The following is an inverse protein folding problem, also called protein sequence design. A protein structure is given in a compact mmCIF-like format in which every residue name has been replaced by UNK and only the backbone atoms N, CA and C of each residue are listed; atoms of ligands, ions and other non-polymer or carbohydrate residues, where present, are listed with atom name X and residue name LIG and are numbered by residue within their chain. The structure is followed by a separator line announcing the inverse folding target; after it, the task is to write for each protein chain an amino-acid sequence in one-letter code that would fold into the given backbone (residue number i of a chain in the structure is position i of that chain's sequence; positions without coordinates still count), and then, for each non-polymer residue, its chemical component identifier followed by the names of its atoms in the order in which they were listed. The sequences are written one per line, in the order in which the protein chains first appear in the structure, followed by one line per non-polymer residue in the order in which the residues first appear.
data_IF_934405020677
#
_entry.id   IF_934405020677
#
_cell.length_a   1.000
_cell.length_b   1.000
_cell.length_c   1.000
_cell.angle_alpha   90.00
_cell.angle_beta   90.00
_cell.angle_gamma   90.00
#
_symmetry.space_group_name_H-M   'P 1'
#
loop_
_entity.id
_entity.type
_entity.pdbx_description
1 polymer ?
#
# COMPACT_ATOMS: atom_id res chain seq x y z
N UNK A 1 7.27 23.65 -5.81
CA UNK A 1 6.31 22.07 -4.99
C UNK A 1 5.17 22.96 -4.87
N UNK A 2 3.85 22.66 -5.37
CA UNK A 2 2.46 22.92 -4.98
C UNK A 2 1.99 22.77 -3.60
N UNK A 3 2.17 23.50 -2.44
CA UNK A 3 2.00 22.71 -0.97
C UNK A 3 0.26 22.46 -1.28
N UNK A 4 -0.13 20.79 -0.92
CA UNK A 4 -1.11 20.20 -1.13
C UNK A 4 -2.07 21.24 0.08
N UNK A 5 -3.07 21.75 -0.70
CA UNK A 5 -3.93 22.43 0.05
C UNK A 5 -4.62 22.11 0.73
N UNK A 6 -4.29 21.69 2.56
CA UNK A 6 -5.04 21.44 3.41
C UNK A 6 -6.72 21.88 3.28
N UNK A 7 -7.74 20.94 3.85
CA UNK A 7 -8.80 21.95 3.67
C UNK A 7 -9.59 21.61 5.18
N UNK A 8 -9.22 22.18 6.26
CA UNK A 8 -9.15 21.53 7.83
C UNK A 8 -10.92 21.44 7.69
N UNK A 9 -11.78 22.36 7.30
CA UNK A 9 -12.86 21.69 7.32
C UNK A 9 -13.23 20.34 6.84
N UNK A 10 -13.07 19.95 5.59
CA UNK A 10 -13.40 19.04 5.64
C UNK A 10 -12.64 17.77 6.01
N UNK A 11 -11.89 17.88 6.66
CA UNK A 11 -11.62 16.90 7.30
C UNK A 11 -12.16 16.66 8.38
N UNK A 12 -12.59 17.62 9.31
CA UNK A 12 -13.43 18.16 9.95
C UNK A 12 -14.71 17.18 9.59
N UNK A 13 -15.19 17.32 8.97
CA UNK A 13 -16.66 16.87 8.28
C UNK A 13 -16.40 15.48 8.08
N UNK A 14 -15.30 14.69 7.71
CA UNK A 14 -14.77 13.57 7.31
C UNK A 14 -15.21 12.57 8.68
N UNK A 15 -14.34 13.51 9.74
CA UNK A 15 -14.29 12.64 10.97
C UNK A 15 -15.75 12.65 11.59
N UNK A 16 -16.43 13.89 11.80
CA UNK A 16 -17.81 13.73 11.96
C UNK A 16 -18.46 12.99 11.71
N UNK A 17 -18.26 12.62 10.22
CA UNK A 17 -19.28 11.62 9.46
C UNK A 17 -18.74 9.90 9.84
N UNK A 18 -17.30 10.06 10.22
CA UNK A 18 -16.79 8.78 10.53
C UNK A 18 -17.46 8.19 11.77
N UNK A 19 -17.61 9.28 12.97
CA UNK A 19 -17.66 9.42 14.41
C UNK A 19 -19.84 8.78 14.51
N UNK A 20 -20.21 9.52 13.24
CA UNK A 20 -21.87 9.30 13.33
C UNK A 20 -21.93 7.52 12.62
N UNK A 21 -21.36 6.92 11.70
CA UNK A 21 -21.22 6.10 11.34
C UNK A 21 -21.11 4.87 11.93
N UNK A 22 -20.01 5.33 13.10
CA UNK A 22 -19.59 4.13 14.48
C UNK A 22 -20.53 4.29 15.19
N UNK A 23 -21.43 5.14 15.78
CA UNK A 23 -23.01 5.18 16.17
C UNK A 23 -23.48 4.37 15.77
N UNK A 24 -24.03 4.46 14.11
CA UNK A 24 -24.98 3.22 13.97
C UNK A 24 -24.45 2.01 13.91
N UNK A 25 -22.97 1.47 13.82
CA UNK A 25 -22.68 0.24 14.05
C UNK A 25 -22.99 -0.16 15.82
N UNK A 26 -22.05 0.53 17.14
CA UNK A 26 -22.17 0.47 17.71
C UNK A 26 -23.65 1.17 19.06
N UNK A 27 -24.09 1.48 18.52
CA UNK A 27 -25.67 2.38 19.35
C UNK A 27 -25.13 3.22 20.66
N UNK A 28 -23.60 3.43 20.03
CA UNK A 28 -23.16 4.34 21.78
C UNK A 28 -23.48 5.51 21.65
N UNK A 29 -24.52 6.10 22.09
CA UNK A 29 -25.31 7.55 22.31
C UNK A 29 -24.31 8.55 22.39
N UNK A 30 -22.86 8.41 23.64
CA UNK A 30 -22.10 8.98 23.63
C UNK A 30 -20.90 9.68 22.47
N UNK A 31 -21.18 9.30 21.61
CA UNK A 31 -20.55 9.56 20.35
C UNK A 31 -20.92 10.24 19.50
N UNK A 32 -22.43 10.30 19.43
CA UNK A 32 -23.03 11.47 18.36
C UNK A 32 -23.11 12.58 19.76
N UNK A 33 -22.95 12.50 21.02
CA UNK A 33 -22.80 13.98 21.65
C UNK A 33 -20.91 14.37 21.24
N UNK A 34 -20.48 13.32 20.94
CA UNK A 34 -18.67 14.17 20.98
C UNK A 34 -18.50 14.66 19.76
N UNK A 35 -19.06 13.91 18.55
CA UNK A 35 -19.72 14.52 16.83
C UNK A 35 -19.96 15.91 17.08
N UNK A 36 -21.35 16.02 17.59
CA UNK A 36 -21.79 17.04 17.23
C UNK A 36 -21.01 18.24 18.48
N UNK A 37 -19.96 18.05 19.41
CA UNK A 37 -19.62 19.06 20.38
C UNK A 37 -18.36 19.19 19.14
N UNK A 38 -17.65 18.23 18.76
CA UNK A 38 -16.33 18.61 17.44
C UNK A 38 -16.60 19.20 16.59
N UNK A 39 -18.25 18.88 16.02
CA UNK A 39 -18.58 20.02 14.98
C UNK A 39 -18.82 21.47 15.26
N UNK A 40 -19.79 21.51 15.98
CA UNK A 40 -19.84 22.73 16.73
C UNK A 40 -18.39 23.91 16.51
N UNK A 41 -17.02 23.29 17.33
CA UNK A 41 -16.60 23.76 18.04
C UNK A 41 -15.59 24.55 16.93
N UNK A 42 -15.17 23.41 15.81
CA UNK A 42 -14.76 23.33 14.35
C UNK A 42 -15.20 24.80 13.49
N UNK A 43 -16.66 24.84 13.59
CA UNK A 43 -17.16 25.77 12.98
C UNK A 43 -17.10 27.31 13.58
N UNK A 44 -17.05 27.39 14.97
CA UNK A 44 -16.59 28.57 15.52
C UNK A 44 -14.95 28.56 15.67
N UNK A 45 -14.05 27.84 15.48
CA UNK A 45 -12.47 28.55 15.54
C UNK A 45 -11.79 27.74 14.29
N UNK A 46 -11.20 28.47 13.83
CA UNK A 46 -10.19 27.74 12.87
C UNK A 46 -9.18 26.94 13.38
N UNK A 47 -8.70 27.84 14.47
CA UNK A 47 -7.48 27.16 15.14
C UNK A 47 -7.98 25.87 16.32
N UNK A 48 -9.12 25.39 15.75
CA UNK A 48 -9.61 24.32 16.83
C UNK A 48 -9.40 23.03 15.15
N UNK A 49 -9.86 23.74 14.19
CA UNK A 49 -10.04 22.70 13.10
C UNK A 49 -8.63 22.59 12.48
N UNK A 50 -7.68 23.29 13.01
CA UNK A 50 -6.27 23.26 12.65
C UNK A 50 -5.65 21.77 13.61
N UNK A 51 -5.65 22.07 14.76
CA UNK A 51 -5.52 21.12 16.14
C UNK A 51 -5.88 19.88 15.74
N UNK A 52 -7.54 19.73 15.45
CA UNK A 52 -8.00 18.73 15.27
C UNK A 52 -7.43 17.71 13.77
N UNK A 53 -7.08 18.60 12.81
CA UNK A 53 -6.40 18.32 11.56
C UNK A 53 -4.83 17.61 11.72
N UNK A 54 -4.35 18.13 12.74
CA UNK A 54 -3.32 17.98 12.86
C UNK A 54 -2.87 16.16 13.53
N UNK A 55 -3.92 16.58 14.70
CA UNK A 55 -4.39 15.06 14.99
C UNK A 55 -4.37 13.95 14.17
N UNK A 56 -5.73 14.21 13.51
CA UNK A 56 -5.48 13.66 12.40
C UNK A 56 -5.01 13.21 11.49
N UNK A 57 -3.65 13.84 10.87
CA UNK A 57 -2.87 13.96 10.14
C UNK A 57 -1.55 12.53 11.09
N UNK A 58 -1.65 12.57 12.36
CA UNK A 58 -0.66 11.92 13.07
C UNK A 58 -1.25 10.25 12.84
N UNK A 59 -2.64 10.57 13.08
CA UNK A 59 -3.51 9.31 13.37
C UNK A 59 -2.94 8.40 11.57
N UNK A 60 -3.08 9.57 11.03
CA UNK A 60 -3.04 8.84 9.31
C UNK A 60 -1.37 8.42 8.80
N UNK A 61 -0.61 9.16 9.47
CA UNK A 61 1.04 8.70 8.96
C UNK A 61 0.86 7.21 9.95
N UNK A 62 0.82 7.21 10.86
CA UNK A 62 0.73 5.88 11.30
C UNK A 62 0.49 4.80 10.68
N UNK A 63 -0.88 5.15 10.66
CA UNK A 63 -1.86 4.61 9.37
C UNK A 63 -0.85 4.07 8.46
N UNK A 64 -0.67 4.94 7.38
CA UNK A 64 0.56 4.60 6.70
C UNK A 64 1.79 3.95 6.15
N UNK A 65 2.07 3.82 7.77
CA UNK A 65 3.26 3.43 7.99
C UNK A 65 2.91 1.59 7.69
N UNK A 66 1.65 1.35 8.14
CA UNK A 66 1.60 0.16 8.51
C UNK A 66 0.51 -0.83 7.54
N UNK A 67 0.04 0.30 6.63
CA UNK A 67 -1.25 -0.60 5.56
C UNK A 67 -0.47 -0.69 4.61
N UNK A 68 0.70 -0.07 3.96
CA UNK A 68 1.57 -0.50 3.03
C UNK A 68 2.20 -2.29 3.03
N UNK A 69 2.77 -1.75 4.31
CA UNK A 69 3.41 -3.50 4.71
C UNK A 69 2.24 -4.83 4.52
N UNK A 70 1.14 -4.39 5.33
CA UNK A 70 0.00 -5.59 5.63
C UNK A 70 -0.49 -5.67 4.12
N UNK A 71 -0.58 -4.46 3.44
CA UNK A 71 -1.29 -4.43 1.99
C UNK A 71 0.10 -5.29 1.45
N UNK A 72 1.10 -4.83 0.78
CA UNK A 72 1.90 -5.88 -0.05
C UNK A 72 2.17 -7.19 0.53
N UNK A 73 2.20 -7.50 1.65
CA UNK A 73 2.02 -8.60 2.66
C UNK A 73 0.95 -9.59 2.05
N UNK A 74 -0.50 -9.47 2.12
CA UNK A 74 -1.53 -9.56 2.08
C UNK A 74 -1.39 -10.10 0.27
N UNK A 75 -1.20 -9.13 -0.69
CA UNK A 75 -0.57 -9.22 -2.15
C UNK A 75 0.06 -10.42 -2.35
N UNK A 76 1.36 -10.80 -1.84
CA UNK A 76 2.44 -11.55 -1.93
C UNK A 76 1.90 -12.92 -1.41
N UNK A 77 1.13 -13.15 -0.32
CA UNK A 77 0.60 -14.53 0.27
C UNK A 77 -0.54 -14.95 -0.41
N UNK A 78 -1.38 -14.19 -0.94
CA UNK A 78 -2.82 -14.30 -1.28
C UNK A 78 -2.40 -14.67 -3.28
N UNK A 79 -1.55 -13.32 -3.61
CA UNK A 79 -1.10 -13.74 -4.54
C UNK A 79 0.10 -14.66 -5.28
N UNK A 80 1.31 -14.11 -4.82
CA UNK A 80 2.43 -14.15 -5.70
C UNK A 80 2.97 -15.36 -5.05
N UNK A 81 2.57 -15.89 -3.69
CA UNK A 81 2.67 -17.16 -3.22
C UNK A 81 2.37 -18.18 -4.04
N UNK A 82 1.09 -18.26 -4.25
CA UNK A 82 0.49 -19.29 -4.89
C UNK A 82 0.76 -19.26 -6.38
N UNK A 83 0.67 -18.58 -6.65
CA UNK A 83 1.21 -18.46 -8.34
C UNK A 83 2.98 -18.68 -9.08
N UNK A 84 3.56 -18.37 -7.31
CA UNK A 84 5.11 -18.99 -7.56
C UNK A 84 4.94 -20.49 -6.79
N UNK A 85 4.00 -21.15 -6.81
CA UNK A 85 4.20 -22.81 -6.24
C UNK A 85 3.36 -23.65 -7.79
N UNK A 86 2.59 -22.43 -8.03
CA UNK A 86 1.80 -23.49 -9.41
C UNK A 86 3.02 -22.87 -10.42
N UNK A 87 3.98 -22.44 -10.51
CA UNK A 87 4.68 -21.78 -11.27
C UNK A 87 5.77 -22.86 -11.30
N UNK A 88 6.30 -23.38 -10.24
CA UNK A 88 7.21 -23.75 -9.61
C UNK A 88 6.90 -25.60 -9.87
N UNK A 89 5.83 -25.89 -10.31
CA UNK A 89 4.90 -27.28 -11.02
C UNK A 89 5.23 -26.86 -12.06
N UNK A 90 4.68 -26.06 -12.89
CA UNK A 90 4.84 -26.22 -14.14
C UNK A 90 6.01 -25.48 -15.19
N UNK A 91 6.98 -25.22 -14.64
CA UNK A 91 8.11 -24.54 -14.80
C UNK A 91 9.26 -26.10 -14.78
N UNK A 92 9.23 -27.15 -15.55
CA UNK A 92 10.02 -27.95 -15.69
C UNK A 92 11.72 -27.57 -15.82
N UNK A 93 11.87 -26.47 -16.40
CA UNK A 93 13.35 -25.68 -16.38
C UNK A 93 13.44 -25.44 -15.51
N UNK A 94 14.86 -25.19 -14.95
CA UNK A 94 15.69 -24.68 -13.90
C UNK A 94 16.48 -23.35 -14.99
N UNK A 95 15.73 -22.31 -15.36
CA UNK A 95 16.13 -21.13 -16.03
C UNK A 95 17.83 -20.73 -14.80
N UNK A 96 17.67 -20.96 -13.90
CA UNK A 96 18.54 -19.70 -13.19
C UNK A 96 19.92 -21.22 -12.27
N UNK A 97 19.77 -22.51 -12.61
CA UNK A 97 20.67 -23.15 -12.33
C UNK A 97 20.71 -23.47 -10.84
N UNK A 98 20.01 -22.94 -10.24
CA UNK A 98 20.19 -22.90 -8.63
C UNK A 98 20.35 -24.13 -8.23
N UNK A 99 20.03 -25.59 -8.81
CA UNK A 99 20.29 -26.72 -8.38
C UNK A 99 22.07 -27.04 -8.57
N UNK A 100 22.89 -27.33 -8.09
CA UNK A 100 24.55 -27.46 -8.84
C UNK A 100 24.55 -28.63 -9.76
N UNK A 101 24.58 -27.71 -11.20
CA UNK A 101 24.87 -29.28 -12.09
C UNK A 101 26.11 -29.84 -11.92
N UNK A 102 25.79 -31.35 -12.04
CA UNK A 102 26.81 -32.45 -11.96
C UNK A 102 27.58 -32.56 -12.43
N UNK A 103 27.36 -31.42 -13.77
CA UNK A 103 28.54 -31.85 -14.96
C UNK A 103 29.18 -30.28 -15.31
N UNK A 104 27.99 -29.14 -15.46
CA UNK A 104 28.65 -28.14 -16.13
C UNK A 104 27.55 -27.18 -15.99
N UNK A 105 27.85 -25.94 -15.58
CA UNK A 105 26.77 -24.78 -15.55
C UNK A 105 26.50 -23.86 -16.77
N UNK A 106 27.28 -24.26 -17.96
CA UNK A 106 27.42 -23.85 -19.65
C UNK A 106 26.68 -24.81 -20.24
N UNK A 107 25.70 -24.08 -20.99
CA UNK A 107 25.05 -24.40 -21.96
C UNK A 107 25.80 -24.43 -23.19
N UNK A 108 25.63 -25.09 -24.11
CA UNK A 108 26.09 -25.43 -25.50
C UNK A 108 25.04 -25.03 -26.19
N UNK A 109 26.05 -24.08 -27.05
CA UNK A 109 24.97 -22.93 -28.01
C UNK A 109 24.98 -23.07 -29.68
N UNK A 110 24.55 -23.96 -30.15
CA UNK A 110 24.65 -24.36 -31.60
C UNK A 110 23.52 -23.18 -32.51
N UNK A 111 24.76 -22.18 -32.03
CA UNK A 111 23.72 -20.79 -33.00
C UNK A 111 24.92 -20.47 -34.58
N UNK A 112 24.18 -20.23 -35.45
CA UNK A 112 24.99 -19.96 -36.67
C UNK A 112 24.75 -18.41 -36.59
N UNK A 113 26.27 -17.70 -36.09
CA UNK A 113 26.88 -16.62 -36.00
C UNK A 113 26.60 -15.82 -37.42
N UNK A 114 25.65 -14.83 -37.45
CA UNK A 114 26.02 -13.48 -38.65
C UNK A 114 26.38 -12.08 -38.40
N UNK A 115 26.75 -11.84 -39.21
CA UNK A 115 27.49 -10.89 -39.12
C UNK A 115 26.64 -9.72 -38.58
N UNK A 116 25.55 -9.30 -38.37
CA UNK A 116 24.43 -8.94 -37.16
C UNK A 116 24.97 -8.88 -35.63
N UNK A 117 25.53 -10.28 -35.33
CA UNK A 117 25.85 -10.67 -34.31
C UNK A 117 26.95 -10.27 -33.39
N UNK A 118 28.08 -9.24 -34.24
CA UNK A 118 29.49 -8.98 -34.51
C UNK A 118 28.80 -7.51 -34.19
N UNK A 119 27.53 -7.06 -34.53
CA UNK A 119 27.39 -5.61 -34.28
C UNK A 119 27.09 -5.04 -32.80
N UNK A 120 28.06 -4.35 -32.09
CA UNK A 120 28.34 -3.99 -30.61
C UNK A 120 28.23 -5.49 -29.86
N UNK A 121 29.32 -5.93 -29.47
CA UNK A 121 29.85 -7.62 -28.99
C UNK A 121 29.57 -6.80 -27.19
N UNK A 122 29.68 -5.98 -27.17
CA UNK A 122 29.71 -5.64 -25.58
C UNK A 122 28.35 -6.14 -24.62
#
# INVERSE_FOLDING_TARGET
MKALKSDPSKTVLVICTGLILVYFIFSLKWILFVAFGIGILSILSEWISKKIEWVWFQLTKLLSMIVPNILLGAIFYLFLTPIAFLANIFTKSDPLLIKRPVSTAYKEVNKQFKAEDLKNPW
#
